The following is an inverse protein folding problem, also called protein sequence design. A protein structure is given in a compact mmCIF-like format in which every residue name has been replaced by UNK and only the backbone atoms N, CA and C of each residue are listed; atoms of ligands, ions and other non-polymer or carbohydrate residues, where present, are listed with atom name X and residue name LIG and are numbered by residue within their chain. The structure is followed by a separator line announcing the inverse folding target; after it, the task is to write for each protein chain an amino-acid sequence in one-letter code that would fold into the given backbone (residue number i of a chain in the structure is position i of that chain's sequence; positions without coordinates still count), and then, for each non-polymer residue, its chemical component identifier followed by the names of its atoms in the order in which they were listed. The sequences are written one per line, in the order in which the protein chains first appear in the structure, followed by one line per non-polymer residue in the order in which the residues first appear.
data_IF_934916010906
#
_entry.id   IF_934916010906
#
_cell.length_a   1.000
_cell.length_b   1.000
_cell.length_c   1.000
_cell.angle_alpha   90.00
_cell.angle_beta   90.00
_cell.angle_gamma   90.00
#
_symmetry.space_group_name_H-M   'P 1'
#
loop_
_entity.id
_entity.type
_entity.pdbx_description
1 polymer ?
#
# COMPACT_ATOMS: atom_id res chain seq x y z
N UNK A 1 -7.16 20.24 4.00
CA UNK A 1 -7.74 21.80 4.61
C UNK A 1 -7.67 22.86 3.48
N UNK A 2 -6.22 23.59 3.86
CA UNK A 2 -5.90 24.89 3.86
C UNK A 2 -6.26 24.99 2.27
N UNK A 3 -6.27 24.12 1.02
CA UNK A 3 -6.52 24.57 -0.51
C UNK A 3 -7.71 24.75 -0.57
N UNK A 4 -8.89 23.31 -0.09
CA UNK A 4 -10.32 23.70 0.22
C UNK A 4 -10.92 24.83 0.77
N UNK A 5 -10.47 25.40 1.41
CA UNK A 5 -10.75 26.80 2.27
C UNK A 5 -10.37 27.76 1.56
N UNK A 6 -9.31 28.12 1.00
CA UNK A 6 -8.85 28.73 -0.28
C UNK A 6 -9.29 28.81 -1.18
N UNK A 7 -9.86 27.75 -2.06
CA UNK A 7 -10.81 27.80 -3.05
C UNK A 7 -12.01 28.40 -2.81
N UNK A 8 -12.93 27.54 -1.34
CA UNK A 8 -14.08 28.39 -1.19
C UNK A 8 -14.44 29.85 -0.72
N UNK A 9 -13.32 30.13 -0.25
CA UNK A 9 -12.89 31.72 0.13
C UNK A 9 -12.42 32.68 -1.15
N UNK A 10 -11.93 32.19 -2.44
CA UNK A 10 -12.01 32.82 -3.47
C UNK A 10 -13.17 33.01 -4.73
N UNK A 11 -13.77 31.16 -4.74
CA UNK A 11 -14.90 31.39 -4.84
C UNK A 11 -16.35 32.25 -4.64
N UNK A 12 -16.48 32.38 -2.86
CA UNK A 12 -17.20 33.63 -2.27
C UNK A 12 -16.72 34.98 -2.67
N UNK A 13 -15.97 35.10 -2.77
CA UNK A 13 -14.97 36.42 -3.21
C UNK A 13 -15.52 36.90 -4.34
N UNK A 14 -15.39 36.42 -5.52
CA UNK A 14 -15.66 36.22 -7.03
C UNK A 14 -17.07 36.26 -6.92
N UNK A 15 -17.90 35.37 -6.07
CA UNK A 15 -19.06 35.65 -6.10
C UNK A 15 -19.68 37.00 -5.84
N UNK A 16 -18.82 38.07 -4.64
CA UNK A 16 -19.27 38.68 -4.15
C UNK A 16 -19.04 40.39 -4.83
N UNK A 17 -17.72 39.64 -5.88
CA UNK A 17 -17.16 41.11 -6.82
C UNK A 17 -18.50 41.20 -7.51
N UNK A 18 -18.89 40.40 -8.04
CA UNK A 18 -19.74 39.88 -9.32
C UNK A 18 -21.10 40.59 -9.04
N UNK A 19 -21.78 40.44 -8.01
CA UNK A 19 -23.44 40.63 -7.91
C UNK A 19 -23.57 41.69 -8.92
N UNK A 20 -24.69 41.01 -9.25
CA UNK A 20 -25.71 41.78 -10.64
C UNK A 20 -25.21 40.77 -12.46
N UNK A 21 -24.13 39.95 -12.12
CA UNK A 21 -23.66 39.72 -13.64
C UNK A 21 -24.77 38.12 -13.76
N UNK A 22 -25.09 37.81 -14.80
CA UNK A 22 -25.77 36.36 -14.83
C UNK A 22 -24.68 35.29 -14.84
N UNK A 23 -23.98 35.31 -14.31
CA UNK A 23 -23.15 34.07 -14.01
C UNK A 23 -23.22 33.95 -12.50
N UNK A 24 -23.92 34.26 -11.60
CA UNK A 24 -24.32 33.97 -10.51
C UNK A 24 -24.67 33.37 -10.02
N UNK A 25 -25.53 32.61 -10.53
CA UNK A 25 -26.41 31.04 -10.43
C UNK A 25 -25.42 29.91 -10.82
N UNK A 26 -24.60 29.97 -11.66
CA UNK A 26 -23.20 29.07 -12.16
C UNK A 26 -22.56 28.68 -10.96
N UNK A 27 -21.99 29.90 -10.56
CA UNK A 27 -20.97 30.47 -9.03
C UNK A 27 -21.50 29.21 -7.78
N UNK A 28 -22.96 29.89 -7.67
CA UNK A 28 -23.61 29.58 -6.28
C UNK A 28 -23.92 28.05 -6.70
N UNK A 29 -24.22 27.83 -7.75
CA UNK A 29 -24.45 26.05 -8.02
C UNK A 29 -23.63 25.15 -7.93
N UNK A 30 -22.46 26.04 -8.16
CA UNK A 30 -21.04 25.51 -8.06
C UNK A 30 -20.59 24.74 -6.59
N UNK A 31 -20.49 26.42 -5.74
CA UNK A 31 -20.35 26.32 -4.42
C UNK A 31 -21.09 25.43 -3.73
N UNK A 32 -22.94 24.85 -3.72
CA UNK A 32 -23.32 24.05 -3.19
C UNK A 32 -22.54 22.34 -3.82
N UNK A 33 -22.73 22.72 -5.19
CA UNK A 33 -21.96 21.14 -5.54
C UNK A 33 -20.58 20.58 -4.68
N UNK A 34 -19.98 21.79 -4.92
CA UNK A 34 -19.09 21.60 -4.30
C UNK A 34 -19.00 21.46 -2.53
N UNK A 35 -19.56 21.70 -1.29
CA UNK A 35 -20.13 21.59 -0.26
C UNK A 35 -20.83 20.12 -0.20
N UNK A 36 -21.82 20.20 -0.89
CA UNK A 36 -22.08 18.57 -0.54
C UNK A 36 -21.24 17.48 -1.32
N UNK A 37 -20.39 17.75 -2.03
CA UNK A 37 -19.24 16.89 -2.08
C UNK A 37 -18.41 16.72 -0.90
N UNK A 38 -17.81 17.72 -0.42
CA UNK A 38 -17.09 17.69 0.09
C UNK A 38 -17.47 17.13 1.56
N UNK A 39 -18.91 17.44 2.05
CA UNK A 39 -19.49 17.09 3.20
C UNK A 39 -19.34 15.74 2.87
N UNK A 40 -20.04 15.34 1.77
CA UNK A 40 -20.43 13.72 1.81
C UNK A 40 -19.25 13.14 1.73
N UNK A 41 -18.20 13.26 0.66
CA UNK A 41 -16.44 12.80 1.36
C UNK A 41 -16.14 12.75 2.46
N UNK A 42 -16.00 13.80 3.50
CA UNK A 42 -15.77 13.78 4.70
C UNK A 42 -16.17 13.26 5.58
N UNK A 43 -17.75 13.15 5.70
CA UNK A 43 -18.77 12.56 6.64
C UNK A 43 -18.84 11.33 6.22
N UNK A 44 -18.91 10.71 5.07
CA UNK A 44 -19.20 9.92 4.76
C UNK A 44 -18.89 8.70 3.95
N UNK A 45 -17.68 9.01 3.01
CA UNK A 45 -16.91 8.58 2.30
C UNK A 45 -15.84 8.36 2.50
N UNK A 46 -14.81 8.95 3.60
CA UNK A 46 -13.65 8.59 4.28
C UNK A 46 -13.91 7.97 5.37
N UNK A 47 -14.66 8.12 6.09
CA UNK A 47 -15.28 7.22 7.06
C UNK A 47 -15.32 5.64 6.67
N UNK A 48 -16.56 5.32 5.75
CA UNK A 48 -16.59 3.99 5.11
C UNK A 48 -15.32 3.67 4.21
N UNK A 49 -14.55 4.05 4.33
CA UNK A 49 -12.99 3.75 3.59
C UNK A 49 -12.58 3.30 4.55
N UNK A 50 -12.09 3.65 5.63
CA UNK A 50 -11.31 3.85 6.79
C UNK A 50 -12.30 2.58 7.31
N UNK A 51 -13.67 2.45 7.78
CA UNK A 51 -13.94 1.26 7.95
C UNK A 51 -13.95 0.11 7.20
N UNK A 52 -13.59 0.28 6.25
CA UNK A 52 -13.14 -1.03 4.94
C UNK A 52 -11.56 -1.19 5.45
N UNK A 53 -10.81 -0.06 5.52
CA UNK A 53 -9.67 -0.56 5.55
C UNK A 53 -9.34 -1.50 6.73
N UNK A 54 -10.04 -0.93 7.46
CA UNK A 54 -9.99 -1.32 9.35
C UNK A 54 -10.58 -2.85 9.75
N UNK A 55 -11.27 -3.12 8.87
CA UNK A 55 -12.25 -4.69 8.92
C UNK A 55 -10.85 -5.09 8.03
N UNK A 56 -10.52 -5.23 6.86
CA UNK A 56 -9.46 -5.88 6.41
C UNK A 56 -8.07 -5.80 7.01
N UNK A 57 -7.35 -4.60 7.80
CA UNK A 57 -6.51 -4.94 8.45
C UNK A 57 -7.07 -5.87 9.66
N UNK A 58 -8.17 -5.81 10.30
CA UNK A 58 -8.54 -6.86 11.31
C UNK A 58 -8.86 -8.68 10.82
N UNK A 59 -9.08 -8.57 9.55
CA UNK A 59 -9.38 -9.88 9.27
C UNK A 59 -7.63 -10.85 9.03
N UNK A 60 -6.91 -9.84 8.87
CA UNK A 60 -5.55 -10.14 8.87
C UNK A 60 -4.92 -9.70 7.73
N UNK A 61 -4.43 -8.30 8.56
CA UNK A 61 -3.54 -7.16 8.16
C UNK A 61 -2.12 -8.01 8.56
N UNK A 62 -1.04 -7.72 7.76
CA UNK A 62 0.48 -8.25 8.20
C UNK A 62 1.52 -6.46 8.22
N UNK A 63 1.82 -7.02 9.41
CA UNK A 63 3.19 -5.82 9.64
C UNK A 63 4.66 -6.65 8.98
N UNK A 64 4.80 -6.33 8.28
CA UNK A 64 6.67 -7.08 8.24
C UNK A 64 7.47 -5.86 7.50
N UNK A 65 9.01 -6.66 8.00
CA UNK A 65 10.09 -5.82 8.13
C UNK A 65 10.76 -6.13 6.54
N UNK A 66 11.01 -4.98 6.08
CA UNK A 66 11.61 -5.31 4.26
C UNK A 66 13.13 -5.29 3.95
N UNK A 67 13.38 -6.44 3.62
CA UNK A 67 14.83 -6.79 3.10
C UNK A 67 15.14 -6.40 1.76
N UNK A 68 16.13 -6.41 0.93
CA UNK A 68 16.20 -5.96 -0.37
C UNK A 68 16.57 -7.44 -0.98
N UNK A 69 15.74 -7.64 -1.73
CA UNK A 69 15.36 -9.43 -2.60
C UNK A 69 16.59 -9.27 -3.62
N UNK A 70 17.86 -8.09 -3.88
CA UNK A 70 18.80 -8.19 -4.75
C UNK A 70 18.43 -8.47 -5.73
N UNK A 71 17.58 -8.41 -6.36
CA UNK A 71 17.10 -8.13 -8.64
C UNK A 71 17.24 -7.19 -8.66
N UNK A 72 17.64 -7.32 -10.01
CA UNK A 72 18.81 -6.28 -10.13
C UNK A 72 17.57 -4.97 -11.44
N UNK A 73 16.28 -5.56 -11.65
CA UNK A 73 15.06 -5.42 -12.43
C UNK A 73 13.90 -5.22 -12.38
N UNK A 74 13.68 -6.53 -11.19
CA UNK A 74 12.67 -6.23 -10.74
C UNK A 74 11.88 -5.40 -9.37
N UNK A 75 13.26 -4.75 -8.65
CA UNK A 75 12.66 -3.83 -7.82
C UNK A 75 12.18 -4.56 -6.67
N UNK A 76 12.34 -5.74 -6.16
CA UNK A 76 11.21 -6.30 -5.66
C UNK A 76 12.17 -6.50 -4.02
N UNK A 77 11.17 -6.80 -3.30
CA UNK A 77 11.74 -6.91 -1.63
C UNK A 77 11.08 -7.96 -1.18
N UNK A 78 12.17 -8.49 -0.11
CA UNK A 78 11.51 -9.61 0.91
C UNK A 78 10.50 -8.71 2.14
N UNK A 79 9.69 -8.72 3.02
CA UNK A 79 9.03 -8.68 3.87
C UNK A 79 8.75 -9.80 4.42
N UNK A 80 9.20 -9.69 5.41
CA UNK A 80 8.68 -10.93 6.49
C UNK A 80 8.08 -10.27 7.75
N UNK A 81 6.97 -11.19 8.34
CA UNK A 81 5.88 -11.18 9.24
C UNK A 81 6.51 -10.83 10.69
N UNK A 82 6.36 -9.50 11.16
CA UNK A 82 7.07 -8.96 12.48
C UNK A 82 6.45 -9.94 13.62
N UNK A 83 5.79 -10.52 13.54
CA UNK A 83 5.10 -11.39 14.49
C UNK A 83 6.00 -13.23 14.43
N UNK A 84 6.75 -13.12 13.79
CA UNK A 84 7.79 -14.03 13.86
C UNK A 84 8.74 -13.78 14.37
N UNK A 85 9.44 -14.99 15.57
CA UNK A 85 10.46 -15.18 16.28
C UNK A 85 11.93 -14.14 15.49
N UNK A 86 12.49 -14.20 16.01
CA UNK A 86 13.98 -13.30 15.29
C UNK A 86 14.65 -14.31 14.38
N UNK A 87 14.46 -15.83 15.28
CA UNK A 87 15.16 -16.95 14.74
C UNK A 87 14.66 -17.56 13.59
N UNK A 88 13.24 -17.24 13.81
CA UNK A 88 12.12 -18.46 12.27
C UNK A 88 12.26 -16.64 11.12
N UNK A 89 12.33 -15.53 11.65
CA UNK A 89 12.75 -14.18 10.43
C UNK A 89 13.99 -14.22 9.73
N UNK A 90 14.87 -14.67 10.75
CA UNK A 90 16.17 -15.23 10.32
C UNK A 90 16.44 -16.26 9.43
N UNK A 91 16.01 -16.94 9.62
CA UNK A 91 15.47 -18.63 8.73
C UNK A 91 15.06 -18.03 7.65
N UNK A 92 13.74 -17.59 7.92
CA UNK A 92 12.81 -17.00 6.28
C UNK A 92 13.80 -16.23 5.71
N UNK A 93 14.42 -15.67 5.83
CA UNK A 93 15.41 -14.16 5.28
C UNK A 93 16.64 -15.35 4.55
N UNK A 94 17.05 -16.08 5.70
CA UNK A 94 18.21 -16.91 5.16
C UNK A 94 17.64 -18.01 3.39
N UNK A 95 16.60 -18.50 3.90
CA UNK A 95 15.83 -19.59 2.68
C UNK A 95 15.35 -19.12 1.18
N UNK A 96 14.76 -17.45 1.74
CA UNK A 96 14.76 -16.86 0.34
C UNK A 96 15.53 -15.68 -0.22
N UNK A 97 16.96 -15.67 0.55
CA UNK A 97 18.00 -15.09 -0.43
C UNK A 97 18.92 -16.09 -0.69
N UNK A 98 18.66 -17.96 -0.38
CA UNK A 98 19.40 -18.81 -0.80
C UNK A 98 18.77 -19.17 -2.74
N UNK A 99 17.22 -18.82 -2.08
CA UNK A 99 16.52 -19.71 -3.62
C UNK A 99 16.42 -18.25 -4.66
N UNK A 100 16.36 -17.26 -4.19
CA UNK A 100 16.99 -15.75 -5.03
C UNK A 100 18.05 -15.47 -5.53
N UNK A 101 19.24 -16.63 -4.95
CA UNK A 101 20.82 -16.51 -5.18
C UNK A 101 20.74 -17.76 -6.56
N UNK A 102 19.80 -18.74 -6.08
CA UNK A 102 19.35 -19.96 -7.29
C UNK A 102 18.75 -18.89 -8.44
N UNK A 103 18.12 -18.52 -8.10
CA UNK A 103 17.03 -18.17 -9.55
C UNK A 103 18.02 -17.01 -10.63
N UNK A 104 18.74 -16.52 -9.77
CA UNK A 104 19.92 -15.38 -10.24
C UNK A 104 21.04 -16.40 -10.88
N UNK A 105 21.50 -17.82 -10.61
CA UNK A 105 22.59 -18.27 -11.31
C UNK A 105 21.69 -19.07 -12.22
N UNK A 106 20.91 -19.30 -12.50
CA UNK A 106 20.15 -19.77 -13.62
C UNK A 106 19.43 -19.41 -14.78
N UNK A 107 19.97 -19.21 -15.97
CA UNK A 107 20.20 -18.04 -16.83
C UNK A 107 18.75 -18.74 -17.65
N UNK A 108 17.95 -19.80 -17.62
CA UNK A 108 17.11 -20.34 -18.37
C UNK A 108 15.47 -19.86 -17.29
N UNK A 109 15.80 -19.28 -15.93
CA UNK A 109 15.02 -19.30 -14.56
C UNK A 109 15.07 -17.88 -14.67
N UNK A 110 16.26 -17.48 -14.71
CA UNK A 110 16.12 -15.59 -15.09
C UNK A 110 15.06 -15.05 -15.78
N UNK A 111 15.15 -15.98 -17.39
CA UNK A 111 13.64 -15.75 -18.50
C UNK A 111 12.53 -15.90 -17.90
N UNK A 112 12.12 -16.09 -16.86
CA UNK A 112 11.05 -16.67 -16.35
C UNK A 112 10.77 -16.00 -15.11
N UNK A 113 11.73 -15.29 -14.96
CA UNK A 113 11.71 -14.18 -13.42
C UNK A 113 10.37 -13.12 -13.50
N UNK A 114 10.14 -12.57 -14.94
CA UNK A 114 8.95 -11.76 -15.25
C UNK A 114 8.03 -12.28 -15.05
N UNK A 115 7.87 -13.06 -15.23
CA UNK A 115 6.55 -14.23 -15.04
C UNK A 115 6.25 -13.60 -13.78
N UNK A 116 7.43 -13.85 -12.58
CA UNK A 116 6.90 -14.22 -10.86
C UNK A 116 5.65 -13.36 -10.35
N UNK A 117 5.67 -12.32 -11.18
CA UNK A 117 4.80 -11.65 -10.08
C UNK A 117 3.34 -10.50 -11.95
N UNK A 118 3.06 -11.99 -12.71
CA UNK A 118 2.01 -12.14 -12.95
C UNK A 118 0.92 -11.88 -12.79
N UNK A 119 0.26 -12.80 -11.65
CA UNK A 119 -0.83 -12.69 -11.24
C UNK A 119 -0.80 -12.28 -9.82
N UNK A 120 -0.05 -11.07 -10.00
CA UNK A 120 -0.25 -10.38 -8.84
C UNK A 120 1.45 -9.38 -7.73
N UNK A 121 1.38 -8.28 -7.36
CA UNK A 121 2.44 -8.18 -6.91
C UNK A 121 2.74 -8.32 -5.34
N UNK A 122 2.41 -9.24 -5.18
CA UNK A 122 2.74 -9.98 -4.13
C UNK A 122 3.10 -11.63 -3.90
N UNK A 123 4.25 -12.31 -3.74
CA UNK A 123 4.26 -13.94 -3.43
C UNK A 123 4.67 -14.56 -2.26
N UNK A 124 3.32 -15.17 -1.89
CA UNK A 124 4.10 -15.59 -0.84
C UNK A 124 5.71 -16.78 -0.60
N UNK A 125 6.21 -16.61 0.35
CA UNK A 125 7.63 -17.56 0.57
C UNK A 125 7.40 -18.70 0.85
N UNK A 126 6.55 -19.13 1.20
CA UNK A 126 6.43 -20.47 0.98
C UNK A 126 6.09 -21.44 -0.20
N UNK A 127 5.07 -20.43 -1.01
CA UNK A 127 5.04 -21.05 -2.78
C UNK A 127 6.26 -21.58 -3.20
N UNK A 128 7.27 -19.92 -3.21
CA UNK A 128 8.69 -19.95 -3.39
C UNK A 128 9.49 -20.43 -3.21
N UNK A 129 10.09 -21.01 -1.82
CA UNK A 129 11.08 -21.59 -1.42
C UNK A 129 10.27 -22.70 -0.06
N UNK A 130 8.83 -22.95 -0.11
CA UNK A 130 8.51 -23.85 0.61
C UNK A 130 8.22 -24.06 2.00
N UNK A 131 7.17 -24.68 2.77
CA UNK A 131 6.93 -24.72 3.80
C UNK A 131 7.86 -23.96 5.19
N UNK A 132 9.18 -23.86 4.91
CA UNK A 132 9.79 -23.47 5.92
C UNK A 132 9.76 -21.67 6.04
N UNK A 133 9.95 -20.96 4.89
CA UNK A 133 9.62 -19.60 4.64
C UNK A 133 8.47 -19.13 4.95
N UNK A 134 7.00 -19.76 5.61
CA UNK A 134 6.65 -19.26 6.08
C UNK A 134 6.51 -18.45 6.51
N UNK A 135 5.60 -16.99 6.32
CA UNK A 135 5.47 -15.85 6.94
C UNK A 135 6.04 -14.52 6.33
N UNK A 136 6.89 -15.10 5.34
CA UNK A 136 7.44 -14.09 4.00
C UNK A 136 6.71 -14.06 2.69
N UNK A 137 6.87 -12.59 2.60
CA UNK A 137 6.32 -12.39 1.37
C UNK A 137 7.64 -11.77 0.27
N UNK A 138 7.37 -12.07 -1.15
CA UNK A 138 7.99 -11.20 -1.95
C UNK A 138 7.84 -10.65 -2.55
N UNK A 139 7.40 -8.91 -2.67
CA UNK A 139 7.04 -7.87 -2.95
C UNK A 139 7.35 -7.59 -4.66
N UNK A 140 6.73 -6.96 -5.63
CA UNK A 140 6.93 -5.83 -7.00
C UNK A 140 7.21 -4.63 -6.83
N UNK A 141 8.60 -4.26 -7.18
CA UNK A 141 8.71 -2.38 -7.22
C UNK A 141 8.68 -2.35 -5.99
N UNK A 142 8.68 -2.36 -4.72
CA UNK A 142 9.38 -1.58 -3.56
C UNK A 142 10.73 -0.80 -4.08
N UNK A 143 10.13 0.13 -4.43
CA UNK A 143 11.94 1.13 -4.64
C UNK A 143 12.71 1.53 -3.58
N UNK A 144 12.17 1.25 -2.24
CA UNK A 144 13.14 1.80 -1.06
C UNK A 144 12.64 1.49 0.28
N UNK A 145 13.36 -0.40 0.45
CA UNK A 145 13.30 -1.34 0.91
C UNK A 145 14.11 -0.76 2.61
N UNK A 146 14.75 0.26 2.72
CA UNK A 146 15.71 0.46 3.73
C UNK A 146 14.91 1.61 4.52
N UNK A 147 13.97 1.73 4.07
CA UNK A 147 13.05 2.90 4.89
C UNK A 147 11.38 2.29 5.33
N UNK A 148 10.90 1.89 6.57
CA UNK A 148 9.91 1.65 7.03
C UNK A 148 9.41 0.48 7.20
N UNK A 149 7.96 -0.04 7.12
CA UNK A 149 7.51 -0.53 8.15
C UNK A 149 6.49 -1.42 6.48
N UNK A 150 6.20 -2.27 6.01
CA UNK A 150 4.99 -2.72 5.24
C UNK A 150 3.99 -3.28 5.29
N UNK A 151 2.76 -2.78 5.35
CA UNK A 151 1.69 -3.34 5.68
C UNK A 151 0.55 -3.99 4.51
N UNK A 152 0.86 -5.53 4.80
CA UNK A 152 -0.19 -6.02 4.14
C UNK A 152 -1.40 -6.46 4.38
N UNK A 153 -2.15 -6.19 3.50
CA UNK A 153 -3.44 -6.61 3.21
C UNK A 153 -4.04 -7.33 2.65
N UNK A 154 -4.89 -8.18 3.56
CA UNK A 154 -5.59 -9.55 2.30
C UNK A 154 -6.08 -8.59 1.22
N UNK A 155 -6.75 -9.86 0.19
CA UNK A 155 -7.83 -9.34 -0.92
C UNK A 155 -8.94 -8.66 0.13
N UNK A 156 -9.96 -7.89 -0.69
CA UNK A 156 -10.86 -7.45 -0.01
C UNK A 156 -11.95 -9.10 -0.13
N UNK A 157 -12.47 -9.61 -1.16
CA UNK A 157 -12.64 -10.79 -1.89
C UNK A 157 -11.88 -12.19 -2.48
N UNK A 158 -10.60 -12.70 -1.80
CA UNK A 158 -9.64 -13.77 -1.76
C UNK A 158 -10.23 -14.80 -3.23
N UNK A 159 -9.73 -15.12 -3.74
CA UNK A 159 -10.15 -16.20 -5.04
C UNK A 159 -10.09 -17.23 -4.17
N UNK A 160 -9.16 -17.41 -3.43
CA UNK A 160 -8.17 -18.59 -2.37
C UNK A 160 -8.14 -18.07 -1.15
N UNK A 161 -8.93 -18.58 0.32
CA UNK A 161 -9.08 -18.29 1.28
C UNK A 161 -7.65 -18.52 1.97
N UNK A 162 -6.72 -19.67 1.57
CA UNK A 162 -5.16 -20.05 1.92
C UNK A 162 -4.67 -18.89 1.19
N UNK A 163 -4.87 -18.15 0.08
CA UNK A 163 -4.03 -17.72 -0.72
C UNK A 163 -4.48 -15.95 -0.75
N UNK A 164 -4.64 -15.78 0.72
CA UNK A 164 -5.39 -14.21 0.54
C UNK A 164 -5.06 -12.80 0.45
N UNK A 165 -3.45 -13.15 0.15
CA UNK A 165 -2.50 -11.56 -0.35
C UNK A 165 -2.22 -11.47 -1.86
N UNK A 166 -2.27 -12.49 -2.58
CA UNK A 166 -1.43 -12.56 -4.04
C UNK A 166 -1.97 -11.14 -4.65
N UNK A 167 -3.29 -10.49 -4.56
CA UNK A 167 -3.46 -9.38 -5.17
C UNK A 167 -4.07 -8.18 -3.81
N UNK A 168 -3.14 -8.78 -2.96
CA UNK A 168 -3.63 -8.32 -1.51
C UNK A 168 -2.98 -6.17 -1.69
N UNK A 169 -2.97 -5.69 -0.84
CA UNK A 169 -2.69 -4.15 -1.12
C UNK A 169 -1.46 -4.01 0.37
N UNK A 170 0.17 -3.49 -0.65
CA UNK A 170 1.11 -3.46 0.50
C UNK A 170 0.77 -1.75 0.90
N UNK A 171 0.43 -1.38 1.83
CA UNK A 171 0.75 -0.18 2.44
C UNK A 171 1.93 0.00 2.71
N UNK A 172 2.61 1.06 2.34
CA UNK A 172 4.12 1.72 2.71
C UNK A 172 3.60 2.37 4.34
N UNK A 173 4.14 1.91 5.63
CA UNK A 173 4.68 2.62 6.93
C UNK A 173 5.87 3.50 7.07
N UNK A 174 5.96 4.81 6.59
CA UNK A 174 6.93 5.04 7.13
C UNK A 174 7.72 5.18 8.55
N UNK A 175 8.67 4.68 9.44
CA UNK A 175 8.80 5.04 10.35
C UNK A 175 8.89 6.71 10.66
N UNK A 176 7.94 7.18 11.72
CA UNK A 176 8.18 8.33 12.05
C UNK A 176 10.02 8.84 12.65
N UNK A 177 10.45 9.83 12.53
CA UNK A 177 11.41 10.30 12.52
C UNK A 177 11.16 9.88 14.50
N UNK A 178 12.75 10.08 14.91
CA UNK A 178 12.50 9.96 16.16
C UNK A 178 12.55 11.58 16.41
N UNK A 179 12.55 12.74 15.75
CA UNK A 179 12.47 13.98 15.61
C UNK A 179 10.99 14.33 15.82
N UNK A 180 9.85 13.14 15.39
CA UNK A 180 8.30 13.48 15.52
C UNK A 180 7.48 12.92 16.24
N UNK A 181 8.34 12.03 17.29
CA UNK A 181 8.10 11.06 18.53
C UNK A 181 8.02 12.35 19.46
N UNK A 182 8.71 13.75 19.44
CA UNK A 182 8.68 14.89 20.43
C UNK A 182 7.91 15.78 20.65
N UNK A 183 6.73 15.91 19.31
CA UNK A 183 5.77 17.17 19.29
C UNK A 183 4.06 16.71 19.98
#
# INVERSE_FOLDING_TARGET
MVIAAVIFFSVTAYAFATQGHQNMVVVAGFVVVFCAFYLGATKFGIPLLMRRFYDRAARGGVLCDVYPAGLPDAKAAILIDTRLSDAQATYVHDVMTTWLGRLASDPTVQVQAGDLFADGPIRVAEELAGPAARGGFLVASDKNPGNGWRFILPEENPRDPQRPYTKGVVVKVNTPSPESAGQ
#
